data_IF_229343819658
#
_entry.id   IF_229343819658
#
_cell.length_a   1.000
_cell.length_b   1.000
_cell.length_c   1.000
_cell.angle_alpha   90.00
_cell.angle_beta   90.00
_cell.angle_gamma   90.00
#
_symmetry.space_group_name_H-M   'P 1'
#
loop_
_entity.id
_entity.type
_entity.pdbx_description
1 polymer ?
#
# COMPACT_ATOMS: atom_id res chain seq x y z
N UNK A 1 16.16 6.13 -4.97
CA UNK A 1 15.00 6.28 -3.91
C UNK A 1 14.03 5.23 -4.74
N UNK A 2 13.40 4.23 -4.56
CA UNK A 2 12.20 3.56 -4.15
C UNK A 2 10.62 4.12 -4.55
N UNK A 3 10.58 4.06 -6.18
CA UNK A 3 9.42 4.25 -6.56
C UNK A 3 8.14 3.76 -6.25
N UNK A 4 8.33 2.49 -5.53
CA UNK A 4 7.53 1.63 -4.57
C UNK A 4 6.53 2.12 -3.34
N UNK A 5 7.89 3.05 -2.53
CA UNK A 5 7.93 3.52 -1.54
C UNK A 5 6.67 5.14 -1.75
N UNK A 6 7.26 5.44 -2.49
CA UNK A 6 6.65 6.91 -3.14
C UNK A 6 5.19 6.42 -3.59
N UNK A 7 4.53 5.20 -4.18
CA UNK A 7 3.54 4.81 -4.49
C UNK A 7 2.67 4.37 -3.41
N UNK A 8 3.64 3.17 -2.21
CA UNK A 8 2.92 3.79 -0.86
C UNK A 8 2.34 4.47 -0.40
N UNK A 9 2.82 5.30 0.06
CA UNK A 9 2.87 6.53 0.58
C UNK A 9 1.89 7.75 0.18
N UNK A 10 1.67 7.32 -1.14
CA UNK A 10 0.69 7.87 -1.70
C UNK A 10 -0.98 7.37 -1.81
N UNK A 11 -0.83 6.17 -1.78
CA UNK A 11 -1.87 4.92 -1.45
C UNK A 11 -2.37 5.12 -0.11
N UNK A 12 -1.61 4.94 1.19
CA UNK A 12 -1.88 5.47 2.16
C UNK A 12 -2.57 6.89 2.56
N UNK A 13 -2.22 7.63 1.88
CA UNK A 13 -2.76 9.11 1.98
C UNK A 13 -4.36 9.02 1.24
N UNK A 14 -4.47 8.12 0.32
CA UNK A 14 -5.55 7.85 -0.58
C UNK A 14 -6.20 7.40 0.67
N UNK A 15 -5.80 6.56 1.47
CA UNK A 15 -6.92 5.65 1.67
C UNK A 15 -7.81 6.14 3.21
N UNK A 16 -6.67 7.08 3.86
CA UNK A 16 -6.71 8.08 4.79
C UNK A 16 -8.24 8.84 3.84
N UNK A 17 -7.89 9.76 3.24
CA UNK A 17 -9.07 10.75 2.50
C UNK A 17 -10.17 9.73 2.46
N UNK A 18 -10.05 8.53 1.64
CA UNK A 18 -11.31 7.38 1.46
C UNK A 18 -12.43 7.35 2.62
N UNK A 19 -11.14 6.71 3.90
CA UNK A 19 -11.81 7.01 4.86
C UNK A 19 -12.64 7.49 5.54
N UNK A 20 -11.73 8.66 5.28
CA UNK A 20 -12.87 9.90 6.18
C UNK A 20 -13.84 10.32 5.55
N UNK A 21 -13.97 10.41 4.32
CA UNK A 21 -15.02 10.94 3.04
C UNK A 21 -15.88 9.53 2.64
N UNK A 22 -15.87 8.43 2.74
CA UNK A 22 -16.88 7.30 2.81
C UNK A 22 -16.92 6.07 4.20
N UNK A 23 -16.43 6.64 4.94
CA UNK A 23 -16.31 5.52 6.08
C UNK A 23 -15.14 4.18 5.44
N UNK A 24 -14.44 3.74 6.76
CA UNK A 24 -13.88 2.61 6.35
C UNK A 24 -14.33 1.23 5.64
N UNK A 25 -15.53 1.44 6.01
CA UNK A 25 -15.98 0.05 5.32
C UNK A 25 -16.97 0.40 3.88
N UNK A 26 -16.51 1.66 3.06
CA UNK A 26 -16.92 1.81 1.77
C UNK A 26 -16.52 0.89 0.80
N UNK A 27 -17.07 0.53 -0.12
CA UNK A 27 -16.25 -0.28 -1.34
C UNK A 27 -14.82 0.29 -1.96
N UNK A 28 -14.86 1.69 -1.74
CA UNK A 28 -13.77 2.58 -2.16
C UNK A 28 -12.51 2.42 -1.55
N UNK A 29 -12.96 2.34 -0.13
CA UNK A 29 -11.64 2.33 1.16
C UNK A 29 -11.09 0.75 1.31
N UNK A 30 -11.53 0.21 1.15
CA UNK A 30 -11.67 -1.43 0.96
C UNK A 30 -10.89 -1.98 -0.27
N UNK A 31 -10.96 -1.16 -1.56
CA UNK A 31 -10.77 -1.27 -2.37
C UNK A 31 -8.80 -0.53 -2.54
N UNK A 32 -9.17 0.22 -2.14
CA UNK A 32 -8.02 1.12 -1.64
C UNK A 32 -6.71 0.38 -0.84
N UNK A 33 -7.67 -0.16 0.29
CA UNK A 33 -6.64 -1.22 1.30
C UNK A 33 -6.20 -2.14 0.69
N UNK A 34 -6.82 -2.92 0.04
CA UNK A 34 -6.11 -4.04 -0.89
C UNK A 34 -5.14 -3.90 -1.64
N UNK A 35 -5.25 -2.56 -2.66
CA UNK A 35 -4.37 -2.04 -3.54
C UNK A 35 -2.95 -1.91 -2.70
N UNK A 36 -2.92 -1.09 -1.66
CA UNK A 36 -1.80 -0.39 -0.84
C UNK A 36 -1.49 -1.70 0.39
N UNK A 37 -2.11 -3.02 0.54
CA UNK A 37 -1.58 -3.93 1.11
C UNK A 37 -0.44 -5.23 -0.25
N UNK A 38 -0.58 -5.22 -1.48
CA UNK A 38 -0.47 -5.52 -2.38
C UNK A 38 0.73 -4.96 -2.62
N UNK A 39 0.73 -3.24 -2.64
CA UNK A 39 2.26 -2.67 -2.68
C UNK A 39 3.16 -3.29 -1.46
N UNK A 40 2.41 -2.98 -0.15
CA UNK A 40 3.13 -3.97 0.79
C UNK A 40 3.90 -5.10 0.66
N UNK A 41 3.18 -5.90 0.23
CA UNK A 41 3.22 -7.20 0.39
C UNK A 41 4.57 -7.63 -0.98
N UNK A 42 4.24 -6.60 -2.59
CA UNK A 42 5.79 -6.67 -3.27
C UNK A 42 6.48 -5.94 -2.38
N UNK A 43 6.88 -5.15 -1.42
CA UNK A 43 8.20 -4.09 -1.00
C UNK A 43 8.53 -5.47 -0.09
N UNK A 44 7.58 -6.03 0.66
CA UNK A 44 8.18 -7.20 1.45
C UNK A 44 8.91 -8.53 0.51
N UNK A 45 8.78 -8.99 -0.06
CA UNK A 45 9.15 -9.99 -1.20
C UNK A 45 10.20 -9.33 -1.75
N UNK A 46 10.51 -7.84 -2.08
CA UNK A 46 11.98 -7.48 -2.40
C UNK A 46 12.82 -7.88 -1.34
N UNK A 47 12.44 -6.79 -0.45
CA UNK A 47 13.43 -6.81 0.73
C UNK A 47 13.70 -8.68 1.46
N UNK A 48 12.82 -9.39 1.18
CA UNK A 48 12.72 -10.65 1.59
C UNK A 48 13.93 -11.31 0.44
N UNK A 49 13.68 -11.05 -0.86
CA UNK A 49 15.01 -11.71 -1.78
C UNK A 49 16.20 -10.78 -2.05
N UNK A 50 16.30 -9.79 -1.24
CA UNK A 50 17.29 -9.04 -1.11
C UNK A 50 18.08 -10.03 0.13
N UNK A 51 17.87 -10.18 1.02
CA UNK A 51 18.02 -10.93 2.22
C UNK A 51 18.53 -12.74 2.10
N UNK A 52 17.70 -13.09 0.98
CA UNK A 52 18.74 -14.71 0.36
C UNK A 52 19.50 -15.06 -0.26
N UNK A 53 20.18 -13.07 -0.99
CA UNK A 53 21.57 -13.54 -1.32
C UNK A 53 22.59 -12.87 -0.54
N UNK A 54 22.34 -11.99 0.46
CA UNK A 54 23.06 -11.73 1.28
C UNK A 54 24.25 -12.54 2.39
#
# INVERSE_FOLDING_TARGET
MTYLLMLIESYRNELFELAEQYGPTSARTIECSQQLDELLNLLMALEQNQQRFS
#
